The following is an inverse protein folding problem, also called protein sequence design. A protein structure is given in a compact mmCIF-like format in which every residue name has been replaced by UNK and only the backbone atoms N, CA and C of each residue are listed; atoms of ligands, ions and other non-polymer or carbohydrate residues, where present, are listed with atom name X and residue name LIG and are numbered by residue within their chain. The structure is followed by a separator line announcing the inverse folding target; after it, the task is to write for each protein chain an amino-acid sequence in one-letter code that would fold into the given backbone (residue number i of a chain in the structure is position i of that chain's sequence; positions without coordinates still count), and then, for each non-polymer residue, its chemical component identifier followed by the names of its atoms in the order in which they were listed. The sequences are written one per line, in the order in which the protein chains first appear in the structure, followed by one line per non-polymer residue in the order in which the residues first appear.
data_IF_494867323277
#
_entry.id   IF_494867323277
#
_cell.length_a   1.000
_cell.length_b   1.000
_cell.length_c   1.000
_cell.angle_alpha   90.00
_cell.angle_beta   90.00
_cell.angle_gamma   90.00
#
_symmetry.space_group_name_H-M   'P 1'
#
loop_
_entity.id
_entity.type
_entity.pdbx_description
1 polymer ?
#
# COMPACT_ATOMS: atom_id res chain seq x y z
N UNK A 1 -9.38 0.60 -1.98
CA UNK A 1 -7.70 1.14 -2.31
C UNK A 1 -7.40 2.08 -1.19
N UNK A 2 -6.37 2.19 -1.36
CA UNK A 2 -5.67 3.14 -0.18
C UNK A 2 -5.60 4.62 -0.97
N UNK A 3 -6.18 5.94 -0.34
CA UNK A 3 -6.18 6.79 -0.60
C UNK A 3 -5.30 8.01 0.22
N UNK A 4 -4.67 9.05 -0.80
CA UNK A 4 -4.07 10.16 -0.31
C UNK A 4 -4.85 10.98 0.77
N UNK A 5 -6.40 10.76 0.70
CA UNK A 5 -7.16 11.83 2.05
C UNK A 5 -6.78 11.01 3.21
N UNK A 6 -6.62 9.22 3.13
CA UNK A 6 -6.67 8.29 4.33
C UNK A 6 -5.07 8.41 4.85
N UNK A 7 -4.50 8.42 4.05
CA UNK A 7 -2.91 8.58 4.56
C UNK A 7 -3.07 10.53 5.83
N UNK A 8 -3.41 11.29 4.96
CA UNK A 8 -3.41 12.56 5.25
C UNK A 8 -4.45 12.86 6.67
N UNK A 9 -5.25 11.70 6.75
CA UNK A 9 -5.91 11.96 8.20
C UNK A 9 -5.31 11.14 9.03
N UNK A 10 -4.84 10.21 8.49
CA UNK A 10 -3.68 8.78 9.67
C UNK A 10 -2.71 10.10 10.27
N UNK A 11 -1.49 10.50 9.02
CA UNK A 11 -0.79 11.60 9.48
C UNK A 11 -0.93 12.47 10.81
N UNK A 12 -2.23 13.41 10.32
CA UNK A 12 -2.63 14.44 11.22
C UNK A 12 -3.24 14.09 12.35
N UNK A 13 -3.62 12.94 12.88
CA UNK A 13 -3.45 12.41 14.44
C UNK A 13 -2.47 12.83 15.42
N UNK A 14 -1.22 12.87 14.74
CA UNK A 14 -0.19 13.04 15.18
C UNK A 14 -0.03 14.35 16.17
N UNK A 15 1.07 14.51 17.20
CA UNK A 15 0.86 16.32 17.30
C UNK A 15 -0.44 16.93 18.16
N UNK A 16 -1.53 16.18 18.77
CA UNK A 16 -2.34 17.23 19.67
C UNK A 16 -2.34 16.85 20.84
N UNK A 17 -0.94 16.42 21.49
CA UNK A 17 -0.40 16.83 22.85
C UNK A 17 0.23 17.81 22.99
N UNK A 18 0.61 19.12 21.77
CA UNK A 18 1.08 20.21 21.88
C UNK A 18 2.42 20.04 21.26
N UNK A 19 3.14 18.51 21.37
CA UNK A 19 4.59 18.71 21.20
C UNK A 19 4.83 19.22 19.77
N UNK A 20 6.01 20.07 19.47
CA UNK A 20 6.77 20.41 18.80
C UNK A 20 7.06 19.46 17.79
N UNK A 21 7.23 17.70 18.26
CA UNK A 21 7.93 17.24 17.20
C UNK A 21 6.86 15.83 17.06
N UNK A 22 6.57 15.56 16.09
CA UNK A 22 6.11 14.56 15.01
C UNK A 22 6.25 14.37 14.13
N UNK A 23 6.13 13.29 13.78
CA UNK A 23 7.07 12.07 13.06
C UNK A 23 6.08 11.44 11.87
N UNK A 24 6.23 11.48 10.58
CA UNK A 24 5.20 10.51 9.62
C UNK A 24 5.87 10.30 8.81
N UNK A 25 5.81 8.58 9.10
CA UNK A 25 7.00 7.41 8.05
C UNK A 25 5.77 7.01 6.64
N UNK A 26 6.23 7.28 5.73
CA UNK A 26 6.22 6.48 4.24
C UNK A 26 6.51 5.24 3.58
N UNK A 27 5.95 4.39 4.19
CA UNK A 27 6.69 2.81 3.41
C UNK A 27 5.92 2.71 1.69
N UNK A 28 6.81 2.61 0.79
CA UNK A 28 5.60 2.22 -0.22
C UNK A 28 6.41 0.94 -1.12
N UNK A 29 6.13 -0.07 -1.58
CA UNK A 29 5.97 -0.95 -2.02
C UNK A 29 5.64 -1.21 -3.64
N UNK A 30 6.25 -1.69 -4.85
CA UNK A 30 6.08 -1.42 -5.82
C UNK A 30 4.56 -2.47 -6.32
N UNK A 31 4.37 -3.14 -5.55
CA UNK A 31 3.04 -4.36 -5.69
C UNK A 31 1.55 -3.65 -5.93
N UNK A 32 1.26 -2.45 -5.83
CA UNK A 32 -0.30 -1.38 -5.72
C UNK A 32 -0.61 -1.75 -6.23
N UNK A 33 -1.57 -3.26 -5.89
CA UNK A 33 -3.23 -3.23 -6.64
C UNK A 33 -4.12 -2.61 -5.96
N UNK A 34 -4.20 -1.97 -4.73
CA UNK A 34 -4.98 -1.33 -3.58
C UNK A 34 -4.56 -0.27 -3.79
N UNK A 35 -3.64 0.73 -4.09
CA UNK A 35 -3.23 1.96 -3.56
C UNK A 35 -4.01 3.09 -5.34
N UNK A 36 -5.02 4.21 -4.68
CA UNK A 36 -4.92 5.14 -5.72
C UNK A 36 -3.86 5.58 -6.25
N UNK A 37 -4.70 6.26 -7.37
CA UNK A 37 -4.06 6.85 -8.67
C UNK A 37 -3.29 8.58 -7.71
N UNK A 38 -4.51 8.93 -6.56
CA UNK A 38 -3.70 10.72 -5.70
C UNK A 38 -2.56 9.79 -5.02
N UNK A 39 -2.41 8.30 -4.33
CA UNK A 39 -1.60 8.38 -3.57
C UNK A 39 -0.34 8.20 -4.49
N UNK A 40 -0.28 7.36 -5.56
CA UNK A 40 0.72 6.70 -6.88
C UNK A 40 1.22 8.13 -7.26
N UNK A 41 0.66 9.08 -7.24
CA UNK A 41 1.04 10.72 -7.96
C UNK A 41 1.58 11.13 -6.91
N UNK A 42 1.82 11.51 -5.15
CA UNK A 42 2.05 12.03 -4.86
C UNK A 42 3.07 11.08 -4.39
N UNK A 43 3.64 10.26 -4.18
CA UNK A 43 4.91 9.66 -4.07
C UNK A 43 5.51 9.65 -5.09
N UNK A 44 5.34 9.82 -6.47
CA UNK A 44 6.01 10.04 -7.46
C UNK A 44 6.50 11.27 -7.30
N UNK A 45 5.60 12.33 -7.27
CA UNK A 45 6.00 13.98 -7.01
C UNK A 45 7.03 14.31 -6.30
N UNK A 46 6.79 13.74 -5.07
CA UNK A 46 7.08 14.19 -3.45
C UNK A 46 8.80 13.48 -3.81
N UNK A 47 9.01 12.78 -4.23
CA UNK A 47 10.62 12.45 -4.93
C UNK A 47 11.16 14.06 -4.87
N UNK A 48 12.15 13.94 -4.54
CA UNK A 48 13.54 15.07 -3.92
C UNK A 48 13.00 16.60 -3.52
N UNK A 49 10.84 17.03 -3.39
CA UNK A 49 10.67 17.47 -3.30
C UNK A 49 10.10 17.43 -1.83
N UNK A 50 9.42 18.78 -1.13
CA UNK A 50 8.85 19.16 0.23
C UNK A 50 7.54 18.19 0.41
N UNK A 51 7.63 17.39 1.20
CA UNK A 51 6.11 16.30 1.55
C UNK A 51 5.38 16.75 1.88
N UNK A 52 5.73 18.10 2.44
CA UNK A 52 4.71 18.81 2.94
C UNK A 52 3.27 19.97 2.10
N UNK A 53 4.51 19.92 1.58
CA UNK A 53 3.75 21.38 0.09
C UNK A 53 3.13 20.36 -1.13
N UNK A 54 3.57 19.18 -1.54
CA UNK A 54 3.26 18.22 -2.31
C UNK A 54 1.93 17.05 -1.56
N UNK A 55 1.92 16.85 -0.45
CA UNK A 55 0.79 16.14 0.32
C UNK A 55 -0.22 17.59 0.32
N UNK A 56 -0.51 18.60 0.49
CA UNK A 56 -1.10 19.45 0.37
C UNK A 56 -2.01 20.19 -0.82
N UNK A 57 -0.83 19.94 -1.71
CA UNK A 57 -1.62 20.71 -3.22
C UNK A 57 -2.73 20.49 -3.95
N UNK A 58 -3.04 19.02 -3.52
CA UNK A 58 -4.06 18.13 -4.06
C UNK A 58 -5.61 18.77 -3.55
N UNK A 59 -5.20 19.25 -2.34
CA UNK A 59 -6.04 20.08 -1.25
C UNK A 59 -6.74 21.14 -1.13
N UNK A 60 -6.08 22.16 -2.02
CA UNK A 60 -5.51 23.51 -2.19
C UNK A 60 -6.24 23.88 -3.53
N UNK A 61 -7.23 23.80 -4.15
CA UNK A 61 -7.65 24.46 -5.61
C UNK A 61 -7.92 25.55 -5.49
N UNK A 62 -8.09 26.54 -3.96
CA UNK A 62 -8.39 28.07 -3.50
C UNK A 62 -7.62 28.64 -2.90
N UNK A 63 -6.75 28.30 -2.81
CA UNK A 63 -5.76 29.00 -1.65
C UNK A 63 -4.52 29.16 -2.36
N UNK A 64 -3.65 29.75 -1.21
CA UNK A 64 -1.84 30.26 -1.61
C UNK A 64 -1.90 28.90 -1.43
N UNK A 65 -0.26 28.32 -2.55
CA UNK A 65 0.26 27.37 -2.23
C UNK A 65 0.92 27.42 -0.58
N UNK A 66 1.01 25.74 -0.26
CA UNK A 66 1.41 25.26 0.67
C UNK A 66 2.82 25.60 0.69
N UNK A 67 3.75 26.49 1.16
CA UNK A 67 4.94 26.57 1.45
C UNK A 67 5.76 25.49 2.47
N UNK A 68 6.74 25.25 1.95
CA UNK A 68 7.94 24.62 3.34
C UNK A 68 7.93 25.33 4.32
N UNK A 69 7.81 24.87 5.72
CA UNK A 69 8.03 25.41 6.84
C UNK A 69 9.82 26.01 7.42
N UNK A 70 9.75 27.08 7.44
CA UNK A 70 11.37 27.64 7.98
C UNK A 70 11.85 27.76 9.47
N UNK A 71 12.60 26.98 10.14
CA UNK A 71 13.42 26.52 9.25
C UNK A 71 13.01 24.93 9.11
N UNK A 72 13.86 24.93 7.72
CA UNK A 72 13.66 23.49 6.93
C UNK A 72 13.94 22.00 7.73
N UNK A 73 14.21 22.39 8.72
CA UNK A 73 15.05 21.11 9.54
C UNK A 73 13.36 20.91 10.71
N UNK A 74 12.43 22.12 10.35
CA UNK A 74 10.99 21.73 11.09
C UNK A 74 10.28 20.62 9.79
N UNK A 75 10.21 20.84 8.73
CA UNK A 75 9.50 20.95 7.56
C UNK A 75 9.45 19.29 7.62
N UNK A 76 10.25 18.40 6.85
CA UNK A 76 10.02 17.22 6.03
C UNK A 76 11.61 16.52 5.90
N UNK A 77 12.14 15.28 5.84
CA UNK A 77 13.23 14.82 5.52
C UNK A 77 13.90 15.65 4.51
N UNK A 78 13.63 15.95 3.05
CA UNK A 78 13.55 16.51 2.09
C UNK A 78 14.26 17.98 2.28
N UNK A 79 13.15 18.85 3.30
CA UNK A 79 13.70 20.14 3.42
C UNK A 79 14.89 20.13 4.59
N UNK A 80 14.93 19.45 5.30
CA UNK A 80 16.04 19.19 6.71
C UNK A 80 17.28 18.83 5.75
N UNK A 81 17.25 18.13 4.60
CA UNK A 81 18.58 18.23 3.83
C UNK A 81 19.51 19.37 3.12
N UNK A 82 18.38 20.30 3.24
CA UNK A 82 18.88 21.83 2.64
C UNK A 82 18.98 22.70 3.76
N UNK A 83 18.87 22.33 5.06
CA UNK A 83 18.62 23.40 6.52
C UNK A 83 20.32 24.11 6.53
N UNK A 84 19.79 25.74 6.20
CA UNK A 84 21.30 26.52 6.51
C UNK A 84 21.59 27.01 7.84
N UNK A 85 21.50 25.99 8.76
CA UNK A 85 21.05 26.42 10.18
C UNK A 85 22.11 25.98 11.55
N UNK A 86 22.40 27.37 11.73
CA UNK A 86 24.17 26.30 12.36
C UNK A 86 23.78 26.24 13.74
N UNK A 87 22.42 25.10 14.13
CA UNK A 87 22.40 24.75 15.35
C UNK A 87 21.04 23.79 15.40
N UNK A 88 20.38 22.62 16.18
CA UNK A 88 19.57 21.96 16.05
C UNK A 88 18.92 21.55 15.43
N UNK A 89 19.55 20.90 14.16
CA UNK A 89 19.55 19.98 12.89
C UNK A 89 19.81 18.54 13.62
N UNK A 90 19.61 18.37 14.51
CA UNK A 90 19.75 17.12 15.79
C UNK A 90 18.71 16.32 14.81
N UNK A 91 18.83 15.69 13.41
CA UNK A 91 17.79 14.67 12.62
C UNK A 91 18.95 13.70 13.55
N UNK A 92 18.29 12.75 14.29
CA UNK A 92 18.28 11.08 13.74
C UNK A 92 18.00 10.79 12.60
N UNK A 93 18.71 10.44 11.79
CA UNK A 93 18.89 10.20 10.26
C UNK A 93 17.77 9.82 10.04
N UNK A 94 16.28 9.97 9.86
CA UNK A 94 15.27 9.40 9.11
C UNK A 94 15.76 8.61 8.65
N UNK A 95 15.35 7.10 8.41
CA UNK A 95 15.98 6.55 7.21
C UNK A 95 16.30 6.70 5.96
N UNK A 96 17.31 7.23 5.68
CA UNK A 96 17.54 8.18 4.46
C UNK A 96 16.60 7.04 3.19
N UNK A 97 15.62 7.19 2.39
CA UNK A 97 14.44 6.69 2.04
C UNK A 97 15.25 5.29 1.21
N UNK A 98 14.79 4.24 2.28
CA UNK A 98 15.70 2.79 2.17
C UNK A 98 15.11 2.60 0.67
N UNK A 99 15.49 2.95 -0.68
CA UNK A 99 14.96 2.19 -1.49
C UNK A 99 15.15 0.99 -1.73
N UNK A 100 14.93 0.07 -0.89
CA UNK A 100 14.55 -1.65 -1.08
C UNK A 100 15.41 -1.71 -2.67
N UNK A 101 16.25 -2.43 -2.95
CA UNK A 101 16.29 -3.25 -4.24
C UNK A 101 15.47 -3.75 -4.38
N UNK A 102 14.22 -3.92 -5.36
CA UNK A 102 13.23 -4.66 -5.62
C UNK A 102 14.17 -5.41 -6.10
N UNK A 103 13.67 -6.74 -5.89
CA UNK A 103 14.07 -7.65 -6.43
C UNK A 103 12.70 -8.16 -7.21
N UNK A 104 13.10 -8.11 -8.25
CA UNK A 104 12.17 -7.76 -9.02
C UNK A 104 11.83 -9.84 -9.21
N UNK A 105 10.16 -9.60 -8.86
CA UNK A 105 9.79 -11.01 -8.52
C UNK A 105 9.73 -11.93 -9.31
N UNK A 106 11.13 -12.66 -9.13
CA UNK A 106 10.81 -13.71 -10.34
C UNK A 106 9.77 -14.16 -9.82
N UNK A 107 8.91 -14.30 -10.42
CA UNK A 107 7.68 -15.31 -10.19
C UNK A 107 7.73 -16.24 -9.63
N UNK A 108 7.63 -16.83 -8.32
CA UNK A 108 7.66 -17.80 -7.61
C UNK A 108 7.49 -18.87 -8.33
N UNK A 109 7.98 -19.51 -9.29
CA UNK A 109 7.19 -20.51 -10.50
C UNK A 109 7.71 -21.63 -9.94
N UNK A 110 6.89 -22.70 -8.44
CA UNK A 110 7.27 -23.82 -8.04
C UNK A 110 6.79 -24.53 -9.61
N UNK A 111 7.64 -25.46 -10.23
CA UNK A 111 7.07 -26.94 -10.96
C UNK A 111 6.08 -27.59 -10.18
N UNK A 112 5.05 -27.63 -10.47
CA UNK A 112 3.71 -28.18 -9.44
C UNK A 112 3.61 -29.56 -10.57
N UNK A 113 3.93 -30.99 -10.18
CA UNK A 113 3.07 -32.15 -11.29
C UNK A 113 1.67 -31.85 -11.76
N UNK A 114 1.81 -32.70 -12.56
CA UNK A 114 0.28 -32.92 -12.94
C UNK A 114 -0.39 -34.14 -11.97
N UNK A 115 0.65 -34.39 -11.31
CA UNK A 115 -0.25 -35.08 -10.21
C UNK A 115 -0.73 -34.52 -8.83
N UNK A 116 -0.41 -33.74 -8.65
CA UNK A 116 -0.11 -32.63 -7.69
C UNK A 116 -1.56 -31.46 -8.08
N UNK A 117 -1.36 -31.24 -9.16
CA UNK A 117 -2.55 -30.25 -10.01
C UNK A 117 -3.97 -31.25 -10.02
N UNK A 118 -3.93 -32.26 -9.83
CA UNK A 118 -4.78 -33.03 -9.67
C UNK A 118 -5.71 -32.95 -8.73
N UNK A 119 -4.57 -33.91 -7.63
CA UNK A 119 -4.98 -34.26 -6.48
C UNK A 119 -5.69 -32.67 -5.73
N UNK A 120 -5.88 -31.23 -6.18
CA UNK A 120 -5.66 -30.22 -5.78
C UNK A 120 -7.16 -30.14 -6.54
N UNK A 121 -7.30 -30.17 -7.37
CA UNK A 121 -8.53 -30.23 -8.29
C UNK A 121 -9.30 -31.32 -7.50
N UNK A 122 -9.31 -32.63 -7.27
CA UNK A 122 -9.82 -33.41 -6.91
C UNK A 122 -10.34 -33.08 -5.09
N UNK A 123 -9.39 -32.53 -4.34
CA UNK A 123 -10.03 -31.72 -2.99
C UNK A 123 -10.70 -30.86 -3.31
N UNK A 124 -10.94 -29.72 -4.43
CA UNK A 124 -11.55 -28.47 -4.24
C UNK A 124 -13.41 -29.12 -4.80
N UNK A 125 -13.17 -30.48 -5.76
CA UNK A 125 -14.37 -30.48 -5.95
C UNK A 125 -15.12 -31.32 -5.20
N UNK A 126 -14.34 -32.22 -4.44
CA UNK A 126 -15.05 -32.80 -3.30
C UNK A 126 -15.43 -31.95 -2.21
N UNK A 127 -14.78 -30.96 -1.72
CA UNK A 127 -14.85 -29.69 -0.86
C UNK A 127 -16.16 -29.20 -1.19
N UNK A 128 -16.23 -29.15 -2.68
CA UNK A 128 -17.59 -28.38 -3.44
C UNK A 128 -18.93 -28.96 -2.72
N UNK A 129 -18.65 -30.78 -3.01
CA UNK A 129 -19.50 -31.35 -2.88
C UNK A 129 -20.50 -31.64 -1.79
N UNK A 130 -19.47 -31.76 -1.06
CA UNK A 130 -19.40 -31.56 0.47
C UNK A 130 -20.27 -29.99 1.10
N UNK A 131 -20.05 -28.66 0.86
CA UNK A 131 -20.83 -27.96 0.83
C UNK A 131 -21.91 -27.42 0.42
N UNK A 132 -22.14 -28.22 -1.06
CA UNK A 132 -23.41 -28.27 -1.85
C UNK A 132 -24.70 -29.37 -1.12
N UNK A 133 -23.96 -29.90 -0.57
CA UNK A 133 -24.75 -31.46 0.14
C UNK A 133 -25.76 -30.73 1.74
N UNK A 134 -24.91 -29.86 2.28
CA UNK A 134 -25.22 -29.25 3.34
C UNK A 134 -25.97 -27.86 3.23
N UNK A 135 -26.29 -27.79 1.84
CA UNK A 135 -27.62 -26.71 1.17
C UNK A 135 -28.98 -26.62 1.18
N UNK A 136 -29.35 -25.54 1.39
CA UNK A 136 -30.91 -25.77 1.10
C UNK A 136 -30.82 -25.65 -0.44
N UNK A 137 -32.10 -26.01 -0.96
CA UNK A 137 -32.38 -26.28 -2.48
C UNK A 137 -32.78 -25.35 -3.08
N UNK A 138 -32.78 -24.54 -2.32
CA UNK A 138 -33.15 -22.84 -2.72
C UNK A 138 -31.90 -21.93 -2.97
N UNK A 139 -30.66 -22.26 -3.18
CA UNK A 139 -29.26 -21.47 -3.50
C UNK A 139 -28.40 -22.60 -4.43
N UNK A 140 -28.04 -22.31 -5.36
CA UNK A 140 -27.00 -22.16 -5.78
C UNK A 140 -25.92 -22.47 -5.14
N UNK A 141 -25.08 -23.64 -5.24
CA UNK A 141 -23.75 -23.89 -4.04
C UNK A 141 -22.81 -22.78 -4.46
N UNK A 142 -22.34 -22.43 -6.11
CA UNK A 142 -21.44 -21.68 -6.23
C UNK A 142 -21.45 -20.21 -5.62
N UNK A 143 -22.88 -19.68 -4.94
CA UNK A 143 -22.87 -18.71 -4.32
C UNK A 143 -22.77 -18.96 -3.26
N UNK A 144 -22.69 -19.77 -2.67
CA UNK A 144 -22.41 -19.64 -1.20
C UNK A 144 -20.98 -20.57 -0.83
N UNK A 145 -20.29 -20.90 -1.42
CA UNK A 145 -18.97 -21.53 -1.69
C UNK A 145 -18.11 -20.71 -2.46
N UNK A 146 -18.17 -19.87 -3.61
CA UNK A 146 -17.66 -19.36 -4.57
C UNK A 146 -16.49 -20.55 -5.16
N UNK A 147 -17.32 -21.41 -5.28
CA UNK A 147 -15.91 -22.50 -6.08
C UNK A 147 -16.65 -22.83 -6.98
N UNK A 148 -17.12 -22.41 -7.88
CA UNK A 148 -17.88 -22.81 -9.72
C UNK A 148 -16.51 -23.79 -10.21
N UNK A 149 -16.94 -24.91 -11.26
CA UNK A 149 -16.10 -25.44 -11.55
C UNK A 149 -15.19 -24.77 -12.50
N UNK A 150 -15.60 -23.50 -13.32
CA UNK A 150 -14.18 -22.68 -13.95
C UNK A 150 -13.35 -21.80 -12.82
N UNK A 151 -13.88 -21.84 -11.23
CA UNK A 151 -12.76 -21.03 -10.38
C UNK A 151 -11.89 -22.14 -9.89
N UNK A 152 -12.56 -23.21 -9.82
CA UNK A 152 -11.39 -24.70 -10.13
C UNK A 152 -10.67 -24.84 -10.65
N UNK A 153 -10.89 -24.56 -12.28
CA UNK A 153 -9.98 -24.56 -13.34
C UNK A 153 -9.09 -23.87 -13.48
N UNK A 154 -9.22 -22.38 -13.35
CA UNK A 154 -8.87 -21.07 -13.09
C UNK A 154 -7.57 -21.26 -11.98
N UNK A 155 -7.39 -21.80 -10.85
CA UNK A 155 -7.34 -22.05 -9.52
C UNK A 155 -5.91 -23.11 -10.13
N UNK A 156 -6.09 -24.03 -10.83
CA UNK A 156 -5.40 -25.83 -11.12
C UNK A 156 -4.22 -24.84 -11.79
N UNK A 157 -5.25 -23.64 -13.00
CA UNK A 157 -3.79 -23.40 -14.25
C UNK A 157 -3.13 -22.51 -13.74
N UNK A 158 -3.27 -22.11 -12.68
CA UNK A 158 -2.62 -21.03 -11.88
C UNK A 158 -1.58 -21.46 -11.05
N UNK A 159 -1.63 -22.53 -10.60
CA UNK A 159 -0.73 -23.40 -9.70
C UNK A 159 0.72 -23.66 -10.32
#
# INVERSE_FOLDING_TARGET
AFHLVDYCQQVGRAGRDGSSKCHAILYSFPHHAHVSRSMKKFVTEAKNKCLRSTLYTPFNENCEKVEPLNPGHSCCSFCALSCDCDGGCDYTLLPKVEEMEICSEKKVIRNVSDESKNLVREMLVESHEQQSSLLPLLTPPELVTGLSETVIESVVQNL
#
